data_IF_956395541587
#
_entry.id   IF_956395541587
#
_cell.length_a   1.000
_cell.length_b   1.000
_cell.length_c   1.000
_cell.angle_alpha   90.00
_cell.angle_beta   90.00
_cell.angle_gamma   90.00
#
_symmetry.space_group_name_H-M   'P 1'
#
loop_
_entity.id
_entity.type
_entity.pdbx_description
1 polymer ?
#
# COMPACT_ATOMS: atom_id res chain seq x y z
N UNK A 1 -1.03 -13.21 -15.79
CA UNK A 1 -1.87 -12.97 -15.03
C UNK A 1 -0.91 -11.55 -14.01
N UNK A 2 0.15 -11.67 -13.09
CA UNK A 2 0.83 -10.75 -12.54
C UNK A 2 0.52 -9.14 -13.32
N UNK A 3 0.91 -8.91 -14.24
CA UNK A 3 1.16 -7.72 -14.97
C UNK A 3 -0.70 -7.28 -14.99
N UNK A 4 -1.43 -7.83 -15.14
CA UNK A 4 -2.70 -7.44 -14.73
C UNK A 4 -3.28 -7.07 -13.63
N UNK A 5 -2.53 -7.53 -12.25
CA UNK A 5 -2.83 -6.88 -11.07
C UNK A 5 -2.05 -6.20 -10.69
N UNK A 6 -0.40 -5.59 -11.54
CA UNK A 6 0.05 -4.04 -11.32
C UNK A 6 -0.91 -3.46 -11.90
N UNK A 7 -1.57 -3.65 -13.25
CA UNK A 7 -2.46 -2.37 -13.94
C UNK A 7 -3.46 -2.18 -13.06
N UNK A 8 -4.54 -3.24 -12.85
CA UNK A 8 -5.26 -3.23 -11.48
C UNK A 8 -5.32 -2.39 -10.18
N UNK A 9 -4.31 -2.40 -9.77
CA UNK A 9 -3.44 -1.67 -8.45
C UNK A 9 -3.13 -0.21 -8.94
N UNK A 10 -2.29 -0.14 -9.73
CA UNK A 10 -2.54 1.34 -10.61
C UNK A 10 -3.89 2.00 -10.99
N UNK A 11 -4.62 1.17 -11.43
CA UNK A 11 -5.90 2.26 -11.70
C UNK A 11 -6.53 2.46 -10.55
N UNK A 12 -6.48 1.89 -9.28
CA UNK A 12 -7.29 2.27 -8.35
C UNK A 12 -6.24 3.53 -7.60
N UNK A 13 -4.96 3.50 -7.86
CA UNK A 13 -3.62 4.64 -7.43
C UNK A 13 -4.13 6.16 -8.00
N UNK A 14 -3.83 5.70 -9.41
CA UNK A 14 -4.53 6.71 -10.09
C UNK A 14 -5.33 7.78 -10.04
N UNK A 15 -6.17 7.32 -9.22
CA UNK A 15 -7.48 8.60 -8.80
C UNK A 15 -7.01 9.05 -7.47
N UNK A 16 -5.90 9.05 -7.25
CA UNK A 16 -5.58 9.04 -5.47
C UNK A 16 -4.74 10.84 -5.62
N UNK A 17 -4.97 11.52 -4.74
CA UNK A 17 -4.37 13.12 -4.51
C UNK A 17 -2.56 12.35 -4.15
N UNK A 18 -2.54 11.34 -3.67
CA UNK A 18 -1.02 10.97 -3.54
C UNK A 18 -0.16 10.19 -4.79
N UNK A 19 -0.80 9.93 -5.91
CA UNK A 19 -0.26 9.59 -6.50
C UNK A 19 1.05 9.55 -7.38
N UNK A 20 1.16 10.89 -7.49
CA UNK A 20 3.11 11.45 -7.25
C UNK A 20 3.80 11.05 -6.31
N UNK A 21 3.49 10.56 -5.01
CA UNK A 21 4.47 9.64 -4.01
C UNK A 21 4.54 7.95 -4.60
N UNK A 22 4.03 7.57 -5.29
CA UNK A 22 4.39 5.68 -5.87
C UNK A 22 5.27 6.00 -7.26
N UNK A 23 6.34 5.83 -6.88
CA UNK A 23 7.47 5.29 -7.71
C UNK A 23 7.50 4.11 -8.51
N UNK A 24 7.34 2.96 -8.21
CA UNK A 24 6.89 1.42 -8.59
C UNK A 24 5.70 0.96 -8.10
N UNK A 25 5.31 -0.33 -8.52
CA UNK A 25 4.59 -1.33 -7.85
C UNK A 25 5.48 -3.16 -8.13
N UNK A 26 5.70 -3.14 -7.37
CA UNK A 26 6.53 -4.42 -7.58
C UNK A 26 5.93 -5.41 -7.28
N UNK A 27 5.58 -6.97 -7.99
CA UNK A 27 4.68 -8.02 -8.16
C UNK A 27 5.37 -9.15 -8.59
N UNK A 28 6.87 -9.09 -8.65
CA UNK A 28 8.05 -9.90 -8.77
C UNK A 28 7.66 -11.80 -8.13
N UNK A 29 7.39 -10.85 -6.94
CA UNK A 29 6.78 -11.79 -5.79
C UNK A 29 5.63 -12.68 -5.96
N UNK A 30 4.63 -12.28 -6.30
CA UNK A 30 2.79 -12.22 -6.44
C UNK A 30 2.90 -13.66 -7.03
N UNK A 31 3.64 -14.58 -7.92
CA UNK A 31 3.29 -15.72 -8.66
C UNK A 31 3.98 -16.84 -7.41
N UNK A 32 4.58 -16.43 -6.44
CA UNK A 32 5.05 -17.23 -5.42
C UNK A 32 4.16 -16.96 -4.04
N UNK A 33 3.27 -16.43 -4.49
CA UNK A 33 2.75 -15.91 -3.04
C UNK A 33 2.79 -14.88 -1.83
N UNK A 34 3.80 -14.40 -2.39
CA UNK A 34 4.41 -13.32 -2.34
C UNK A 34 3.29 -11.93 -2.01
N UNK A 35 3.44 -10.95 -1.27
CA UNK A 35 2.43 -9.92 -1.18
C UNK A 35 3.32 -8.67 -2.12
N UNK A 36 1.70 -7.65 -3.05
CA UNK A 36 2.20 -6.57 -3.85
C UNK A 36 3.12 -5.07 -3.27
N UNK A 37 4.17 -5.11 -3.44
CA UNK A 37 4.68 -3.90 -2.77
C UNK A 37 4.84 -3.16 -3.78
N UNK A 38 4.04 -1.76 -3.06
CA UNK A 38 4.27 0.09 -3.55
C UNK A 38 5.89 0.31 -2.80
N UNK A 39 6.62 0.85 -4.19
CA UNK A 39 7.51 1.55 -3.38
C UNK A 39 7.18 3.21 -3.50
N UNK A 40 7.54 4.24 -2.70
CA UNK A 40 7.20 5.39 -2.77
C UNK A 40 8.66 5.94 -3.57
N UNK A 41 8.06 7.58 -3.47
CA UNK A 41 9.36 8.43 -3.93
C UNK A 41 10.65 8.41 -3.28
N UNK A 42 10.46 8.61 -1.91
CA UNK A 42 11.43 7.80 -1.20
C UNK A 42 12.32 6.53 -0.74
N UNK A 43 11.73 5.78 -2.04
CA UNK A 43 12.16 4.20 -1.72
C UNK A 43 11.78 3.69 -0.85
N UNK A 44 10.61 4.02 0.09
CA UNK A 44 9.91 2.96 1.09
C UNK A 44 8.88 2.14 1.01
N UNK A 45 8.62 1.17 1.64
CA UNK A 45 7.86 0.30 1.24
C UNK A 45 6.39 0.40 1.74
N UNK A 46 5.51 0.32 1.19
CA UNK A 46 4.51 0.29 1.83
C UNK A 46 3.82 -1.40 0.87
N UNK A 47 3.35 -1.87 1.70
CA UNK A 47 3.13 -3.80 1.71
C UNK A 47 1.44 -3.30 1.26
N UNK A 48 1.29 -3.70 -0.32
CA UNK A 48 -0.43 -3.62 0.08
C UNK A 48 -1.19 -5.04 0.06
N UNK A 49 -0.50 -6.19 -0.02
CA UNK A 49 -0.90 -7.68 0.28
C UNK A 49 -1.21 -8.40 -1.35
N UNK A 50 -2.44 -8.91 -1.35
CA UNK A 50 -3.11 -9.63 -2.15
C UNK A 50 -3.21 -8.90 -3.67
N UNK A 51 -3.55 -9.16 -5.17
CA UNK A 51 -4.16 -8.33 -5.68
C UNK A 51 -5.54 -7.72 -5.48
N UNK A 52 -5.65 -6.51 -6.63
CA UNK A 52 -6.76 -5.86 -6.59
C UNK A 52 -7.89 -6.65 -6.67
N UNK A 53 -9.25 -6.68 -5.85
CA UNK A 53 -10.28 -7.52 -5.84
C UNK A 53 -10.10 -9.27 -5.62
N UNK A 54 -8.76 -9.68 -5.33
CA UNK A 54 -8.94 -10.80 -4.83
C UNK A 54 -8.55 -10.83 -3.03
N UNK A 55 -9.68 -11.85 -2.60
CA UNK A 55 -9.49 -12.37 -1.60
C UNK A 55 -8.07 -12.81 -1.08
N UNK A 56 -7.78 -12.61 0.08
CA UNK A 56 -7.06 -12.97 1.08
C UNK A 56 -6.86 -13.31 2.71
N UNK A 57 -6.98 -14.54 3.21
CA UNK A 57 -7.61 -14.78 4.15
C UNK A 57 -6.18 -13.53 5.28
N UNK A 58 -6.44 -13.15 6.38
CA UNK A 58 -6.04 -11.79 6.99
C UNK A 58 -5.80 -10.29 6.57
N UNK A 59 -6.07 -10.38 5.65
CA UNK A 59 -6.12 -8.77 4.61
C UNK A 59 -7.82 -8.21 4.53
N UNK A 60 -7.45 -7.30 4.88
CA UNK A 60 -8.36 -5.85 4.73
C UNK A 60 -8.92 -5.97 3.39
N UNK A 61 -10.19 -5.39 2.39
CA UNK A 61 -10.43 -4.95 1.52
C UNK A 61 -9.81 -3.69 1.16
N UNK A 62 -9.78 -3.79 -0.85
CA UNK A 62 -8.83 -2.92 -1.21
C UNK A 62 -9.50 -1.44 -0.64
N UNK A 63 -10.51 -1.63 -0.79
CA UNK A 63 -11.17 0.00 -0.28
C UNK A 63 -10.97 0.66 1.28
N UNK A 64 -10.64 -0.29 1.80
CA UNK A 64 -10.12 -0.07 3.55
C UNK A 64 -8.38 0.05 3.23
N UNK A 65 -7.64 -0.72 2.62
CA UNK A 65 -6.37 0.02 2.18
C UNK A 65 -6.31 0.96 1.47
N UNK A 66 -7.25 1.37 0.58
CA UNK A 66 -6.99 2.89 0.27
C UNK A 66 -7.07 3.56 0.65
N UNK A 67 -8.53 3.56 1.75
CA UNK A 67 -8.83 4.41 3.29
C UNK A 67 -7.78 5.06 4.01
N UNK A 68 -6.90 4.05 4.41
CA UNK A 68 -6.07 4.28 4.81
C UNK A 68 -4.83 4.79 4.71
N UNK A 69 -4.23 4.66 3.01
CA UNK A 69 -3.73 5.56 2.71
C UNK A 69 -3.32 7.36 2.44
N UNK A 70 -5.18 7.42 2.13
CA UNK A 70 -5.86 8.73 2.11
C UNK A 70 -5.30 9.24 3.67
N UNK A 71 -5.54 8.23 5.10
CA UNK A 71 -5.61 8.91 6.31
C UNK A 71 -3.95 9.09 6.55
N UNK A 72 -3.18 8.58 5.85
CA UNK A 72 -1.82 8.72 5.76
C UNK A 72 -1.47 9.81 5.23
N UNK A 73 -1.59 9.55 3.91
CA UNK A 73 -1.41 11.34 3.58
C UNK A 73 -1.78 12.25 3.85
N UNK A 74 -3.84 12.77 4.30
CA UNK A 74 -4.07 13.72 5.26
C UNK A 74 -3.08 14.36 6.51
N UNK A 75 -3.18 13.13 6.86
CA UNK A 75 -2.00 13.06 8.26
C UNK A 75 -0.79 14.33 8.43
N UNK A 76 -0.08 12.99 7.24
CA UNK A 76 1.41 13.45 7.07
C UNK A 76 1.99 14.09 5.89
N UNK A 77 1.65 14.31 4.94
CA UNK A 77 1.28 14.62 3.50
C UNK A 77 2.24 13.54 3.04
N UNK A 78 1.99 12.30 3.32
CA UNK A 78 2.98 11.25 3.03
C UNK A 78 2.21 9.65 3.29
N UNK A 79 2.18 8.80 2.35
CA UNK A 79 1.46 7.44 2.65
C UNK A 79 2.43 6.30 3.17
N UNK A 80 3.60 6.95 3.49
CA UNK A 80 4.39 6.44 4.32
C UNK A 80 4.88 6.86 5.52
N UNK A 81 4.08 7.44 6.01
CA UNK A 81 4.18 8.78 7.13
C UNK A 81 5.74 8.69 7.40
N UNK A 82 6.96 8.22 7.04
CA UNK A 82 8.57 8.35 7.18
C UNK A 82 8.20 6.78 7.76
N UNK A 83 7.83 6.31 7.72
CA UNK A 83 8.38 4.60 8.47
C UNK A 83 8.79 4.27 6.78
N UNK A 84 9.81 2.95 7.26
CA UNK A 84 10.36 2.19 6.51
C UNK A 84 9.81 1.26 5.48
N UNK A 85 8.69 0.78 6.36
CA UNK A 85 7.39 -0.31 6.34
C UNK A 85 5.92 -0.04 6.90
N UNK A 86 5.43 -0.25 5.80
CA UNK A 86 3.76 0.15 6.34
C UNK A 86 2.93 -1.36 5.61
N UNK A 87 2.41 -1.51 6.47
CA UNK A 87 1.95 -3.04 6.07
C UNK A 87 0.14 -2.27 6.09
N UNK A 88 -0.04 -1.99 5.08
CA UNK A 88 -1.79 -1.50 4.55
C UNK A 88 -2.72 -2.54 4.86
N UNK A 89 -2.28 -3.75 4.07
CA UNK A 89 -3.32 -5.13 4.43
C UNK A 89 -3.96 -5.90 5.87
N UNK A 90 -2.80 -5.06 6.92
CA UNK A 90 -3.07 -5.92 7.83
C UNK A 90 -4.39 -5.13 8.74
N UNK A 91 -5.42 -6.63 9.28
CA UNK A 91 -6.65 -6.04 10.09
C UNK A 91 -6.30 -5.51 10.68
N UNK A 92 -5.15 -5.44 11.62
CA UNK A 92 -4.66 -4.44 12.92
C UNK A 92 -4.97 -3.51 12.52
N UNK A 93 -4.97 -2.24 13.41
CA UNK A 93 -4.68 -1.19 13.22
C UNK A 93 -2.86 -0.70 12.38
N UNK A 94 -2.74 -0.18 12.12
CA UNK A 94 -1.18 0.55 11.71
C UNK A 94 -0.43 1.19 12.79
N UNK A 95 0.83 0.28 13.03
CA UNK A 95 1.64 1.00 13.77
C UNK A 95 2.64 1.80 12.94
N UNK A 96 2.74 3.03 13.52
CA UNK A 96 3.36 3.68 12.51
C UNK A 96 4.52 4.56 13.97
N UNK A 97 5.81 4.41 13.58
CA UNK A 97 6.85 5.40 14.38
C UNK A 97 6.49 6.44 14.65
N UNK A 98 5.93 6.95 13.87
CA UNK A 98 5.25 8.80 14.25
C UNK A 98 4.60 8.76 15.14
N UNK A 99 3.84 7.54 15.30
CA UNK A 99 3.07 7.73 17.04
C UNK A 99 3.70 7.56 17.83
N UNK A 100 4.59 7.29 17.75
CA UNK A 100 5.52 6.62 19.39
C UNK A 100 6.51 7.96 19.64
N UNK A 101 5.84 9.32 19.46
CA UNK A 101 6.86 10.25 20.22
C UNK A 101 5.83 11.04 21.22
N UNK A 102 6.34 11.67 22.16
CA UNK A 102 5.23 11.77 23.30
C UNK A 102 5.15 13.60 23.13
#
# INVERSE_FOLDING_TARGET
DDVRAALDLLRLLVREPFIDQVAAIDISGLARDKPIVIYTDHETRVVWGAAPNTFRPGEVSDEIKLKRLRELFERYGRIDAGSELVEIHAHVPLRLPADSEP
#
